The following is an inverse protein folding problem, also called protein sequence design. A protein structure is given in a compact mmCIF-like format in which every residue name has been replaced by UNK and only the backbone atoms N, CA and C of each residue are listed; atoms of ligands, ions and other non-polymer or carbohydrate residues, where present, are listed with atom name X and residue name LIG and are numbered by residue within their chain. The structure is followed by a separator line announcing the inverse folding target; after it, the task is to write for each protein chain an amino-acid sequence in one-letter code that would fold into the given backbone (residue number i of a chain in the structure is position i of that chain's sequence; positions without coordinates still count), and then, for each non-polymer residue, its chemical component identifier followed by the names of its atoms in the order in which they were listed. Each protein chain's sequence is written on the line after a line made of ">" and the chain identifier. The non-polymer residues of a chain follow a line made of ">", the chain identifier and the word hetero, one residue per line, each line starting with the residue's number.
data_IF_593901027888
#
_entry.id   IF_593901027888
#
_cell.length_a   1.000
_cell.length_b   1.000
_cell.length_c   1.000
_cell.angle_alpha   90.00
_cell.angle_beta   90.00
_cell.angle_gamma   90.00
#
_symmetry.space_group_name_H-M   'P 1'
#
loop_
_entity.id
_entity.type
_entity.pdbx_description
1 polymer ?
#
# COMPACT_ATOMS: atom_id res chain seq x y z
N UNK A 1 4.89 3.18 -24.47
CA UNK A 1 4.72 3.32 -23.63
C UNK A 1 5.01 2.09 -22.57
N UNK A 2 5.44 3.04 -21.13
CA UNK A 2 5.55 2.06 -20.21
C UNK A 2 4.62 0.97 -19.72
N UNK A 3 4.79 0.18 -19.70
CA UNK A 3 4.04 -1.08 -18.92
C UNK A 3 3.96 -1.11 -17.63
N UNK A 4 2.58 -1.31 -17.06
CA UNK A 4 2.42 -1.03 -15.85
C UNK A 4 3.28 -1.98 -14.86
N UNK A 5 4.02 -3.06 -14.76
CA UNK A 5 5.24 -3.62 -14.04
C UNK A 5 6.59 -2.99 -14.82
N UNK A 6 6.30 -2.06 -15.43
CA UNK A 6 7.74 -1.62 -15.53
C UNK A 6 8.04 -0.39 -14.94
N UNK A 7 6.84 0.28 -14.23
CA UNK A 7 6.93 1.39 -12.89
C UNK A 7 7.99 1.47 -12.37
N UNK A 8 8.73 2.72 -12.08
CA UNK A 8 9.88 2.93 -11.07
C UNK A 8 11.29 2.07 -11.80
N UNK A 9 11.03 1.33 -13.08
CA UNK A 9 12.35 0.47 -13.34
C UNK A 9 13.65 1.39 -13.82
N UNK A 10 13.58 2.65 -14.35
CA UNK A 10 14.23 3.48 -14.66
C UNK A 10 14.79 4.50 -13.61
N UNK A 11 14.14 4.22 -12.39
CA UNK A 11 14.45 5.51 -11.49
C UNK A 11 15.52 4.91 -10.43
N UNK A 12 16.28 6.26 -10.36
CA UNK A 12 17.57 5.55 -9.41
C UNK A 12 17.06 5.86 -8.00
N UNK A 13 17.18 4.38 -7.15
CA UNK A 13 16.55 4.85 -5.47
C UNK A 13 18.29 4.22 -4.91
N UNK A 14 17.31 4.63 -3.70
CA UNK A 14 18.61 4.22 -2.53
C UNK A 14 17.63 3.31 -1.68
N UNK A 15 18.52 2.23 -1.18
CA UNK A 15 17.90 1.06 -0.45
C UNK A 15 18.13 1.28 1.14
N UNK A 16 17.61 2.32 2.04
CA UNK A 16 17.75 2.44 3.26
C UNK A 16 16.75 1.79 4.14
N UNK A 17 17.70 1.23 5.54
CA UNK A 17 16.95 0.82 6.32
C UNK A 17 15.61 -0.28 5.71
N UNK A 18 15.98 -1.32 4.22
CA UNK A 18 15.30 -1.89 3.98
C UNK A 18 14.25 -1.33 2.87
N UNK A 19 14.46 0.02 3.18
CA UNK A 19 12.95 0.68 1.67
C UNK A 19 13.70 1.17 0.74
N UNK A 20 13.09 0.98 -0.59
CA UNK A 20 13.84 2.06 -1.63
C UNK A 20 13.23 3.63 -1.20
N UNK A 21 13.73 4.42 -1.65
CA UNK A 21 13.68 5.67 -1.68
C UNK A 21 14.27 6.01 -2.37
N UNK A 22 13.88 7.90 -3.15
CA UNK A 22 14.34 8.34 -4.06
C UNK A 22 15.75 8.87 -3.58
N UNK A 23 16.76 8.59 -4.90
CA UNK A 23 17.72 9.39 -4.36
C UNK A 23 18.49 10.99 -4.94
N UNK A 24 17.00 11.17 -5.47
CA UNK A 24 17.50 12.55 -6.18
C UNK A 24 16.95 13.62 -5.15
N UNK A 25 16.19 13.31 -4.05
CA UNK A 25 16.35 13.93 -2.94
C UNK A 25 17.76 14.12 -2.06
N UNK A 26 17.26 15.22 -1.38
CA UNK A 26 18.64 15.38 -0.58
C UNK A 26 18.58 14.65 0.97
N UNK A 27 17.22 13.89 1.21
CA UNK A 27 16.74 13.31 2.70
C UNK A 27 16.33 12.32 2.76
N UNK A 28 17.25 10.87 1.78
CA UNK A 28 16.30 9.64 1.61
C UNK A 28 16.52 9.14 3.02
N UNK A 29 17.19 9.63 4.22
CA UNK A 29 17.15 8.98 5.16
C UNK A 29 15.91 8.91 6.45
N UNK A 30 15.14 10.54 6.21
CA UNK A 30 13.89 10.53 6.75
C UNK A 30 12.92 10.09 5.76
N UNK A 31 13.01 9.90 4.30
CA UNK A 31 11.83 9.30 3.47
C UNK A 31 11.92 7.77 4.34
N UNK A 32 12.85 7.23 4.34
CA UNK A 32 13.15 5.51 4.67
C UNK A 32 12.34 5.23 6.31
N UNK A 33 12.68 6.46 7.29
CA UNK A 33 11.90 6.69 8.45
C UNK A 33 10.62 7.28 8.14
N UNK A 34 10.06 7.79 7.62
CA UNK A 34 8.64 7.71 7.74
C UNK A 34 8.00 6.86 7.07
N UNK A 35 8.60 5.79 5.92
CA UNK A 35 7.84 4.53 5.30
C UNK A 35 7.97 3.33 6.11
N UNK A 36 8.83 3.57 7.44
CA UNK A 36 9.21 2.79 8.79
C UNK A 36 8.17 2.86 9.61
N UNK A 37 7.68 4.20 10.05
CA UNK A 37 6.70 4.39 10.72
C UNK A 37 5.49 3.88 10.30
N UNK A 38 5.10 4.29 9.17
CA UNK A 38 3.67 3.68 8.36
C UNK A 38 3.53 2.65 8.62
N UNK A 39 4.87 1.08 8.46
CA UNK A 39 4.87 -0.16 8.22
C UNK A 39 4.10 -0.67 9.44
N UNK A 40 5.21 0.17 11.07
CA UNK A 40 4.52 0.08 12.59
C UNK A 40 3.35 0.66 12.54
N UNK A 41 2.68 1.68 11.98
CA UNK A 41 1.08 2.06 12.05
C UNK A 41 0.44 1.21 11.63
N UNK A 42 0.48 0.46 9.92
CA UNK A 42 -0.51 -1.01 10.05
C UNK A 42 -0.45 -1.80 10.89
N UNK A 43 1.03 -2.09 11.04
CA UNK A 43 0.82 -3.52 12.29
C UNK A 43 0.09 -3.22 13.30
N UNK A 44 -0.02 -2.03 14.17
CA UNK A 44 -0.66 -1.92 15.36
C UNK A 44 -2.14 -2.14 14.81
N UNK A 45 -2.52 -1.21 13.32
CA UNK A 45 -3.81 -1.30 13.13
C UNK A 45 -4.28 -2.40 12.93
N UNK A 46 -3.94 -3.42 12.47
CA UNK A 46 -4.49 -4.70 12.25
C UNK A 46 -4.38 -5.42 13.59
N UNK A 47 -3.27 -5.49 14.53
CA UNK A 47 -3.41 -6.14 15.34
C UNK A 47 -4.61 -5.79 16.29
N UNK A 48 -5.17 -4.23 16.89
CA UNK A 48 -6.40 -3.90 17.10
C UNK A 48 -8.00 -4.03 16.93
N UNK A 49 -8.02 -4.39 15.66
CA UNK A 49 -9.66 -4.48 15.14
C UNK A 49 -9.84 -5.42 15.78
N UNK A 50 -9.70 -6.98 15.97
CA UNK A 50 -10.64 -8.06 16.44
C UNK A 50 -11.02 -7.24 17.64
N UNK A 51 -11.17 -6.97 18.48
CA UNK A 51 -10.96 -6.60 19.85
C UNK A 51 -12.45 -5.58 19.72
N UNK A 52 -12.96 -4.79 18.88
CA UNK A 52 -13.60 -3.67 19.38
C UNK A 52 -14.42 -3.28 18.11
N UNK A 53 -14.64 -4.52 17.13
CA UNK A 53 -15.47 -4.16 15.91
C UNK A 53 -16.95 -5.44 15.90
N UNK A 54 -17.86 -5.10 15.69
CA UNK A 54 -19.36 -5.94 14.91
C UNK A 54 -18.40 -6.40 14.32
N UNK A 55 -18.90 -7.64 13.72
CA UNK A 55 -18.39 -8.23 12.62
C UNK A 55 -19.12 -8.32 11.60
N UNK A 56 -18.47 -7.55 10.42
CA UNK A 56 -19.49 -7.58 8.66
C UNK A 56 -18.46 -8.32 8.42
N UNK A 57 -19.34 -8.26 7.34
CA UNK A 57 -18.85 -8.76 6.06
C UNK A 57 -16.76 -7.99 5.62
N UNK A 58 -17.10 -6.86 5.61
CA UNK A 58 -15.85 -5.98 5.65
C UNK A 58 -14.55 -5.94 7.03
N UNK A 59 -15.44 -6.53 8.00
CA UNK A 59 -14.62 -6.48 8.50
C UNK A 59 -13.57 -8.00 9.20
N UNK A 60 -14.84 -9.53 8.42
CA UNK A 60 -14.10 -10.53 8.51
C UNK A 60 -13.05 -10.81 7.31
N UNK A 61 -13.03 -9.86 6.37
CA UNK A 61 -12.41 -10.19 5.30
C UNK A 61 -11.10 -8.88 5.97
N UNK A 62 -11.02 -7.79 6.69
CA UNK A 62 -9.77 -7.62 7.14
C UNK A 62 -9.53 -8.04 7.89
N UNK A 63 -10.07 -9.25 9.02
CA UNK A 63 -9.26 -9.96 9.98
C UNK A 63 -8.99 -11.09 9.28
N UNK A 64 -9.26 -11.41 7.86
CA UNK A 64 -8.60 -12.51 7.42
C UNK A 64 -7.56 -12.40 6.39
N UNK A 65 -7.38 -10.96 5.84
CA UNK A 65 -6.31 -10.80 5.35
C UNK A 65 -5.36 -9.93 6.36
N UNK A 66 -5.30 -9.57 7.37
CA UNK A 66 -4.95 -8.94 7.86
C UNK A 66 -3.30 -9.28 8.07
N UNK A 67 -2.57 -10.64 8.47
CA UNK A 67 -1.74 -11.03 7.93
C UNK A 67 -1.07 -10.52 6.74
N UNK A 68 -1.34 -10.62 5.63
CA UNK A 68 -0.72 -10.06 4.26
C UNK A 68 -0.81 -8.71 4.09
N UNK A 69 -1.93 -7.65 4.79
CA UNK A 69 -2.07 -6.40 4.77
C UNK A 69 -0.56 -6.12 5.79
N UNK A 70 -0.22 -6.47 6.68
CA UNK A 70 0.88 -5.99 7.59
C UNK A 70 2.39 -6.31 6.69
N UNK A 71 2.04 -7.60 5.92
CA UNK A 71 3.65 -8.17 5.06
C UNK A 71 3.94 -7.10 4.15
N UNK A 72 2.98 -6.27 3.45
CA UNK A 72 2.44 -5.29 2.36
C UNK A 72 4.29 -4.17 2.41
N UNK A 73 5.38 -4.32 1.64
CA UNK A 73 6.35 -3.35 0.73
C UNK A 73 5.63 -2.32 0.78
N UNK A 74 6.13 -1.44 1.39
CA UNK A 74 6.06 0.06 0.98
C UNK A 74 7.45 0.53 0.67
N UNK A 75 7.34 1.07 -0.55
CA UNK A 75 8.13 2.05 -1.51
C UNK A 75 7.76 3.52 -1.86
N UNK A 76 8.70 4.46 -1.92
CA UNK A 76 8.54 5.76 -2.50
C UNK A 76 8.23 5.95 -3.72
N UNK A 77 7.28 6.41 -3.78
CA UNK A 77 7.07 6.54 -5.31
C UNK A 77 8.03 8.17 -5.68
N UNK A 78 7.79 8.31 -7.56
CA UNK A 78 8.35 9.31 -8.39
C UNK A 78 7.21 10.59 -8.03
N UNK A 79 6.12 9.92 -7.87
CA UNK A 79 5.11 11.27 -7.78
C UNK A 79 4.46 11.16 -9.39
N UNK A 80 3.54 10.45 -10.31
CA UNK A 80 3.24 10.91 -11.64
C UNK A 80 2.30 11.43 -11.15
N UNK A 81 1.48 12.37 -12.00
CA UNK A 81 0.78 13.23 -12.14
C UNK A 81 -0.54 12.28 -12.32
N UNK A 82 -0.87 11.04 -12.75
CA UNK A 82 -1.99 10.37 -13.02
C UNK A 82 -2.24 9.37 -11.34
N UNK A 83 -1.01 8.86 -10.65
CA UNK A 83 -1.04 7.97 -9.25
C UNK A 83 -0.28 8.75 -8.45
N UNK A 84 -1.09 8.90 -7.27
CA UNK A 84 -0.25 9.31 -5.65
C UNK A 84 0.32 8.00 -5.29
N UNK A 85 -0.70 6.62 -5.00
CA UNK A 85 -0.50 5.70 -5.13
C UNK A 85 -0.43 4.40 -6.19
N UNK A 86 0.05 3.30 -5.98
CA UNK A 86 0.12 2.08 -7.02
C UNK A 86 0.16 0.88 -6.45
N UNK A 87 -0.85 0.41 -6.10
CA UNK A 87 -0.24 -1.18 -5.61
C UNK A 87 -0.12 -1.72 -7.20
N UNK A 88 0.76 -2.86 -6.95
CA UNK A 88 1.37 -3.68 -7.89
C UNK A 88 2.06 -4.72 -7.26
N UNK A 89 2.25 -6.26 -8.45
CA UNK A 89 3.23 -6.88 -8.10
C UNK A 89 4.67 -6.70 -7.53
N UNK A 90 5.39 -7.29 -6.33
CA UNK A 90 6.49 -6.79 -6.02
C UNK A 90 7.81 -7.74 -7.12
N UNK A 91 8.50 -7.05 -6.92
CA UNK A 91 9.95 -6.91 -7.55
C UNK A 91 9.82 -7.08 -9.08
N UNK A 92 10.86 -7.11 -9.93
CA UNK A 92 10.85 -7.22 -11.48
C UNK A 92 10.41 -8.80 -12.20
N UNK A 93 9.31 -8.58 -12.38
CA UNK A 93 8.21 -9.79 -13.55
C UNK A 93 8.46 -9.61 -14.72
N UNK A 94 8.52 -10.62 -15.60
CA UNK A 94 8.60 -10.78 -17.23
C UNK A 94 6.73 -10.75 -16.99
N UNK A 95 6.25 -10.15 -17.92
CA UNK A 95 4.84 -10.04 -18.54
C UNK A 95 4.21 -11.44 -18.21
N UNK A 96 4.78 -12.50 -18.62
CA UNK A 96 4.52 -14.00 -18.32
C UNK A 96 4.56 -14.14 -16.58
N UNK A 97 5.08 -13.49 -16.19
CA UNK A 97 5.37 -13.85 -14.74
C UNK A 97 4.27 -12.95 -13.90
N UNK A 98 4.33 -11.96 -14.32
CA UNK A 98 2.99 -10.95 -13.51
C UNK A 98 1.74 -11.54 -13.87
N UNK A 99 1.24 -12.35 -15.01
CA UNK A 99 0.02 -12.73 -15.16
C UNK A 99 -0.19 -14.17 -14.46
N UNK A 100 0.69 -14.95 -14.49
CA UNK A 100 0.77 -15.96 -13.25
C UNK A 100 0.60 -15.81 -12.05
N UNK A 101 1.51 -14.54 -11.61
CA UNK A 101 1.46 -14.36 -10.36
C UNK A 101 -0.48 -13.65 -9.93
N UNK A 102 -0.26 -13.10 -11.21
CA UNK A 102 -2.08 -12.30 -11.21
C UNK A 102 -3.15 -13.24 -11.22
N UNK A 103 -3.09 -15.26 -11.50
CA UNK A 103 -4.11 -15.51 -11.94
C UNK A 103 -4.31 -16.16 -10.15
N UNK A 104 -3.20 -16.20 -9.15
CA UNK A 104 -2.95 -16.59 -8.25
C UNK A 104 -3.55 -15.57 -6.77
N UNK A 105 -4.42 -15.45 -6.23
CA UNK A 105 -4.89 -14.69 -5.24
C UNK A 105 -4.05 -14.44 -4.11
N UNK A 106 -3.17 -15.49 -3.64
CA UNK A 106 -2.63 -15.66 -2.50
C UNK A 106 -1.06 -15.15 -3.13
N UNK A 107 -0.72 -15.37 -4.36
CA UNK A 107 0.80 -15.22 -4.86
C UNK A 107 0.56 -13.89 -4.83
N UNK A 108 -0.58 -12.89 -5.30
CA UNK A 108 -0.83 -11.76 -5.47
C UNK A 108 -0.20 -11.15 -4.26
N UNK A 109 -1.32 -11.50 -3.19
CA UNK A 109 -1.42 -10.64 -2.12
C UNK A 109 0.75 -10.56 -1.37
N UNK A 110 0.90 -11.83 -1.47
CA UNK A 110 2.07 -11.94 -0.88
C UNK A 110 3.51 -11.27 -1.74
N UNK A 111 2.93 -10.96 -2.97
CA UNK A 111 4.25 -10.37 -3.42
C UNK A 111 4.02 -9.07 -4.15
N UNK A 112 2.87 -8.35 -3.59
CA UNK A 112 2.32 -6.56 -3.52
C UNK A 112 3.41 -5.90 -2.90
N UNK A 113 3.37 -4.94 -3.55
CA UNK A 113 4.11 -3.52 -2.84
C UNK A 113 3.66 -2.23 -3.59
N UNK A 114 3.04 -1.60 -2.15
CA UNK A 114 3.03 -0.54 -2.20
C UNK A 114 3.79 0.88 -2.81
N UNK A 115 3.52 1.49 -4.13
CA UNK A 115 4.24 2.74 -3.92
C UNK A 115 3.55 3.72 -3.65
N UNK A 116 3.87 4.79 -2.54
CA UNK A 116 3.86 5.49 -1.97
C UNK A 116 4.17 6.93 -2.91
N UNK A 117 3.24 8.01 -2.64
CA UNK A 117 4.08 9.18 -3.11
C UNK A 117 3.77 9.93 -1.85
N UNK A 118 5.30 10.04 -0.66
CA UNK A 118 5.37 10.80 0.31
C UNK A 118 5.38 12.20 0.54
N UNK A 119 5.88 12.69 -0.92
CA UNK A 119 6.17 13.98 -0.85
C UNK A 119 5.04 15.24 -1.62
N UNK A 120 5.07 16.39 -1.18
CA UNK A 120 4.17 17.34 -2.20
C UNK A 120 4.85 18.05 -3.40
N UNK A 121 4.32 18.40 -3.78
CA UNK A 121 4.94 19.16 -5.57
C UNK A 121 6.69 20.00 -5.15
N UNK A 122 6.57 20.14 -4.12
CA UNK A 122 8.17 21.05 -3.26
C UNK A 122 9.04 19.85 -3.25
N UNK A 123 8.63 18.96 -3.46
CA UNK A 123 9.94 17.76 -3.07
C UNK A 123 9.77 17.35 -1.13
N UNK A 124 9.35 18.31 -0.74
CA UNK A 124 8.95 18.14 0.84
C UNK A 124 8.15 16.66 1.51
N UNK A 125 8.89 16.09 2.14
CA UNK A 125 7.86 15.54 2.78
C UNK A 125 6.91 15.17 3.70
N UNK A 126 5.47 14.93 3.60
CA UNK A 126 4.30 14.96 3.93
C UNK A 126 4.36 14.66 5.43
N UNK A 127 3.48 15.69 6.22
CA UNK A 127 3.05 14.63 7.65
C UNK A 127 2.67 13.31 7.05
N UNK A 128 2.82 12.03 8.24
CA UNK A 128 1.97 11.14 8.45
C UNK A 128 0.71 11.09 8.16
N UNK A 129 -0.05 11.82 8.86
CA UNK A 129 -1.42 12.26 8.97
C UNK A 129 -2.00 12.87 7.51
N UNK A 130 -1.23 12.84 6.45
CA UNK A 130 -1.28 13.35 5.03
C UNK A 130 -1.59 12.25 4.40
N UNK A 131 -0.70 11.24 4.61
CA UNK A 131 0.43 9.92 3.97
C UNK A 131 -1.31 8.98 4.42
N UNK A 132 -2.02 9.05 5.33
CA UNK A 132 -2.72 7.68 5.45
C UNK A 132 -3.96 7.26 4.88
N UNK A 133 -4.16 8.69 4.32
CA UNK A 133 -5.80 8.41 3.33
C UNK A 133 -5.00 7.73 2.10
N UNK A 134 -4.46 7.97 1.94
CA UNK A 134 -3.65 7.17 0.14
C UNK A 134 -3.25 5.69 0.52
N UNK A 135 -2.57 5.68 2.12
CA UNK A 135 -2.38 4.66 2.27
C UNK A 135 -3.37 3.22 2.83
N UNK A 136 -4.41 4.12 3.09
CA UNK A 136 -5.76 3.41 3.58
C UNK A 136 -6.38 2.95 2.17
N UNK A 137 -6.24 3.83 0.91
CA UNK A 137 -6.62 3.83 -0.55
C UNK A 137 -6.32 2.05 -1.06
N UNK A 138 -4.92 2.16 -0.55
CA UNK A 138 -3.95 1.05 -1.53
C UNK A 138 -4.00 -0.20 -0.49
N UNK A 139 -4.70 -0.15 0.94
CA UNK A 139 -4.83 -0.81 1.64
C UNK A 139 -6.25 -2.30 1.37
N UNK A 140 -7.04 -1.32 0.90
CA UNK A 140 -8.45 -1.63 0.52
C UNK A 140 -8.51 -2.44 -1.04
N UNK A 141 -7.52 -1.67 -1.71
CA UNK A 141 -7.37 -2.59 -2.73
C UNK A 141 -6.50 -3.88 -2.61
N UNK A 142 -5.98 -4.06 -1.82
CA UNK A 142 -4.99 -5.49 -1.34
C UNK A 142 -6.19 -5.94 -0.52
N UNK A 143 -6.72 -5.43 0.39
CA UNK A 143 -8.20 -6.61 0.86
C UNK A 143 -8.95 -7.12 -0.20
N UNK A 144 -9.45 -6.01 -0.58
CA UNK A 144 -10.52 -6.46 -1.79
C UNK A 144 -10.11 -8.02 -3.18
N UNK A 145 -9.08 -7.55 -3.24
CA UNK A 145 -7.84 -8.81 -4.28
C UNK A 145 -8.33 -10.15 -3.47
N UNK A 146 -8.67 -10.38 -2.01
CA UNK A 146 -8.97 -11.48 -1.76
C UNK A 146 -10.23 -12.41 -2.12
N UNK A 147 -11.14 -11.60 -2.31
CA UNK A 147 -12.81 -12.03 -2.71
C UNK A 147 -13.19 -11.65 -3.94
N UNK A 148 -14.28 -12.27 -4.21
CA UNK A 148 -14.69 -11.51 -5.24
C UNK A 148 -16.16 -11.29 -5.09
N UNK A 149 -16.27 -9.80 -5.04
CA UNK A 149 -17.59 -8.82 -4.80
C UNK A 149 -17.75 -8.73 -5.94
N UNK A 150 -18.94 -7.93 -5.63
CA UNK A 150 -19.68 -7.58 -7.38
C UNK A 150 -18.88 -6.08 -7.24
N UNK A 151 -18.87 -6.10 -6.26
CA UNK A 151 -18.25 -4.24 -6.49
C UNK A 151 -16.98 -4.18 -7.17
N UNK A 152 -17.22 -2.69 -8.67
CA UNK A 152 -15.92 -2.40 -9.28
C UNK A 152 -15.35 -1.99 -8.28
N UNK A 153 -14.29 -1.78 -8.75
CA UNK A 153 -12.57 -1.05 -7.80
C UNK A 153 -13.02 -0.04 -7.25
N UNK A 154 -13.71 0.90 -6.98
CA UNK A 154 -14.13 2.03 -5.87
C UNK A 154 -15.59 1.81 -5.80
N UNK A 155 -16.40 0.39 -5.16
CA UNK A 155 -17.81 0.17 -4.96
C UNK A 155 -18.03 0.71 -2.90
N UNK A 156 -18.88 -0.09 -3.22
CA UNK A 156 -19.87 0.20 -2.07
C UNK A 156 -18.60 -0.93 -0.74
N UNK A 157 -18.33 -1.93 -1.15
CA UNK A 157 -17.54 -2.40 -0.37
C UNK A 157 -15.75 -2.07 -0.04
N UNK A 158 -15.26 -1.33 -1.17
CA UNK A 158 -14.38 -0.64 -1.02
C UNK A 158 -13.99 0.76 -0.91
N UNK A 159 -15.25 1.15 -0.52
CA UNK A 159 -15.47 2.34 -0.09
C UNK A 159 -15.69 2.43 1.47
N UNK A 160 -16.65 1.57 2.57
CA UNK A 160 -16.52 0.60 3.61
C UNK A 160 -15.26 -0.12 4.30
N UNK A 161 -14.49 -0.20 3.44
CA UNK A 161 -13.03 -0.91 4.11
C UNK A 161 -11.94 0.42 3.67
N UNK A 162 -12.03 1.46 2.80
CA UNK A 162 -11.11 2.28 3.07
C UNK A 162 -10.93 3.27 4.18
N UNK A 163 -12.56 3.64 4.24
CA UNK A 163 -13.06 3.89 5.66
C UNK A 163 -12.80 3.44 7.08
N UNK A 164 -12.97 2.31 7.08
CA UNK A 164 -12.34 1.49 8.57
C UNK A 164 -10.91 1.50 8.76
N UNK A 165 -10.37 0.91 7.69
CA UNK A 165 -8.78 0.97 7.72
C UNK A 165 -8.09 2.32 8.02
N UNK A 166 -8.72 3.72 7.51
CA UNK A 166 -8.17 4.73 7.78
C UNK A 166 -8.71 4.90 9.40
N UNK A 167 -9.83 4.74 9.59
CA UNK A 167 -10.26 4.94 10.83
C UNK A 167 -8.84 4.46 12.05
N UNK A 168 -8.65 2.72 11.29
CA UNK A 168 -7.83 1.96 12.50
C UNK A 168 -6.44 2.69 12.38
N UNK A 169 -6.19 3.16 11.23
CA UNK A 169 -4.55 3.89 11.04
C UNK A 169 -4.36 5.30 11.70
N UNK A 170 -5.57 6.12 11.44
CA UNK A 170 -5.54 7.25 12.48
C UNK A 170 -5.58 7.00 14.61
N UNK A 171 -6.29 6.03 14.32
CA UNK A 171 -6.07 5.22 15.38
C UNK A 171 -4.90 4.89 16.31
N UNK A 172 -4.02 4.64 15.50
CA UNK A 172 -2.41 3.78 15.12
C UNK A 172 -1.77 5.13 15.52
N UNK A 173 -1.67 6.16 15.45
CA UNK A 173 -0.82 6.90 15.09
C UNK A 173 0.19 7.83 16.82
#
# INVERSE_FOLDING_TARGET
>A
MKEFWDFNENINYSIIGGYKVLNKYPDPNTASKILNELKLIIYKSFTSIRFTEIITPEIDLLLTTSFILQEMQLEESQGDVVFEGLNKPKGVYTKKDARYIGKDKNLRAKYRVIFLTIRNENGKIKKIKNILPLLSHELAHTALNHVKWRDDDHGTHFDKLDKMILKHLRLSL
#
